data_IF_480434242380
#
_entry.id   IF_480434242380
#
_cell.length_a   1.000
_cell.length_b   1.000
_cell.length_c   1.000
_cell.angle_alpha   90.00
_cell.angle_beta   90.00
_cell.angle_gamma   90.00
#
_symmetry.space_group_name_H-M   'P 1'
#
loop_
_entity.id
_entity.type
_entity.pdbx_description
1 polymer ?
#
# COMPACT_ATOMS: atom_id res chain seq x y z
N UNK A 1 -3.30 -3.43 16.15
CA UNK A 1 -2.36 -4.67 16.57
C UNK A 1 -3.31 -5.90 16.43
N UNK A 2 -2.40 -6.91 15.46
CA UNK A 2 -3.07 -8.34 15.61
C UNK A 2 -2.29 -9.33 15.91
N UNK A 3 -1.44 -9.36 16.75
CA UNK A 3 -0.20 -10.23 17.09
C UNK A 3 -0.61 -11.76 17.44
N UNK A 4 0.20 -12.87 16.93
CA UNK A 4 0.23 -13.84 17.16
C UNK A 4 0.02 -14.32 18.99
N UNK A 5 -0.06 -15.46 19.37
CA UNK A 5 -0.12 -15.58 20.95
C UNK A 5 0.91 -16.25 21.22
N UNK A 6 2.08 -15.29 20.91
CA UNK A 6 3.50 -15.65 21.03
C UNK A 6 4.15 -16.43 19.39
N UNK A 7 5.65 -16.52 19.70
CA UNK A 7 6.06 -17.93 18.85
C UNK A 7 5.68 -18.77 18.69
N UNK A 8 5.06 -19.70 17.75
CA UNK A 8 4.92 -20.88 17.55
C UNK A 8 6.09 -21.72 18.07
N UNK A 9 5.91 -23.24 19.00
CA UNK A 9 6.64 -24.09 18.99
C UNK A 9 6.19 -25.30 18.59
N UNK A 10 6.71 -25.85 17.90
CA UNK A 10 6.29 -27.36 17.18
C UNK A 10 6.92 -27.97 18.32
N UNK A 11 5.88 -29.28 18.52
CA UNK A 11 5.29 -30.42 19.31
C UNK A 11 5.07 -31.53 18.13
N UNK A 12 5.04 -32.86 18.86
CA UNK A 12 4.76 -33.97 18.36
C UNK A 12 3.15 -34.13 17.97
N UNK A 13 2.43 -33.23 18.91
CA UNK A 13 1.06 -33.11 18.47
C UNK A 13 0.32 -31.76 17.82
N UNK A 14 1.55 -30.68 17.14
CA UNK A 14 1.76 -29.55 16.32
C UNK A 14 1.92 -28.26 16.59
N UNK A 15 1.44 -27.03 16.30
CA UNK A 15 1.80 -25.84 17.12
C UNK A 15 1.61 -25.26 18.24
N UNK A 16 1.65 -25.29 19.25
CA UNK A 16 1.20 -24.46 20.29
C UNK A 16 2.17 -23.02 20.13
N UNK A 17 1.28 -22.27 21.09
CA UNK A 17 1.53 -20.84 21.27
C UNK A 17 1.84 -20.49 22.69
N UNK A 18 2.53 -20.52 23.03
CA UNK A 18 3.03 -20.16 24.56
C UNK A 18 2.10 -18.77 25.02
N UNK A 19 1.88 -17.45 24.60
CA UNK A 19 1.60 -16.27 25.21
C UNK A 19 -0.12 -16.72 25.41
N UNK A 20 0.13 -16.49 26.80
CA UNK A 20 -1.41 -16.86 27.88
C UNK A 20 -2.21 -15.40 27.73
N UNK A 21 -3.57 -15.29 27.62
CA UNK A 21 -4.25 -14.57 27.33
C UNK A 21 -4.02 -13.13 28.17
N UNK A 22 -3.55 -13.54 30.03
CA UNK A 22 -2.81 -12.03 30.46
C UNK A 22 -1.79 -11.41 29.86
N UNK A 23 -0.75 -12.35 29.27
CA UNK A 23 0.60 -11.94 28.67
C UNK A 23 0.47 -11.01 27.62
N UNK A 24 -1.08 -11.84 26.29
CA UNK A 24 -1.28 -10.69 25.55
C UNK A 24 -1.91 -9.40 25.76
N UNK A 25 -2.64 -9.26 26.84
CA UNK A 25 -3.04 -8.42 27.38
C UNK A 25 -2.35 -7.07 27.83
N UNK A 26 -1.29 -7.68 28.32
CA UNK A 26 -0.28 -6.94 28.89
C UNK A 26 0.33 -6.49 28.12
N UNK A 27 1.07 -7.20 27.16
CA UNK A 27 1.51 -6.75 25.98
C UNK A 27 0.77 -5.67 25.27
N UNK A 28 -0.48 -5.90 24.78
CA UNK A 28 -1.18 -4.98 24.29
C UNK A 28 -1.79 -3.54 24.54
N UNK A 29 -1.30 -3.53 25.91
CA UNK A 29 -2.01 -2.53 26.87
C UNK A 29 -0.63 -1.53 26.69
N UNK A 30 0.39 -2.03 26.63
CA UNK A 30 1.46 -1.07 26.55
C UNK A 30 1.36 -0.22 25.09
N UNK A 31 0.94 -1.05 23.65
CA UNK A 31 0.81 -0.77 22.82
C UNK A 31 -0.05 0.55 22.25
N UNK A 32 -1.69 -0.12 22.79
CA UNK A 32 -2.47 0.98 23.38
C UNK A 32 -2.01 2.45 23.93
N UNK A 33 -1.32 2.58 24.77
CA UNK A 33 -0.87 3.36 25.91
C UNK A 33 0.28 4.01 25.28
N UNK A 34 1.04 3.60 24.61
CA UNK A 34 1.96 4.02 23.98
C UNK A 34 2.31 4.84 22.08
N UNK A 35 1.49 3.99 21.57
CA UNK A 35 1.65 4.07 20.36
C UNK A 35 -0.24 4.47 19.65
N UNK A 36 -1.05 4.82 20.70
CA UNK A 36 -2.46 5.01 20.36
C UNK A 36 -3.02 4.30 19.59
N UNK A 37 -3.25 3.08 19.86
CA UNK A 37 -3.96 2.21 18.79
C UNK A 37 -5.31 2.29 19.16
N UNK A 38 -6.27 2.01 18.35
CA UNK A 38 -7.84 1.90 18.57
C UNK A 38 -8.23 0.65 17.79
N UNK A 39 -7.49 -0.11 17.34
CA UNK A 39 -7.92 -2.22 17.09
C UNK A 39 -6.79 -2.56 17.53
N UNK A 40 -7.19 -3.70 18.23
CA UNK A 40 -6.46 -4.63 18.67
C UNK A 40 -7.40 -5.90 18.73
N UNK A 41 -6.41 -7.33 18.92
CA UNK A 41 -7.01 -8.46 18.88
C UNK A 41 -6.16 -9.58 19.08
N UNK A 42 -6.41 -10.71 18.00
CA UNK A 42 -5.42 -11.80 18.26
C UNK A 42 -5.37 -12.37 16.87
N UNK A 43 -4.12 -13.35 16.56
CA UNK A 43 -4.11 -13.77 15.36
C UNK A 43 -3.73 -15.30 15.39
N UNK A 44 -3.15 -16.13 14.98
CA UNK A 44 -2.27 -17.38 15.22
C UNK A 44 -2.55 -17.88 16.59
N UNK A 45 -2.94 -19.09 17.16
CA UNK A 45 -3.17 -19.33 19.01
C UNK A 45 -4.00 -18.77 19.73
N UNK A 46 -4.33 -17.21 19.15
CA UNK A 46 -5.37 -16.71 20.38
C UNK A 46 -6.80 -17.36 20.45
N UNK A 47 -7.10 -17.55 21.14
CA UNK A 47 -8.16 -18.44 21.52
C UNK A 47 -9.72 -17.24 22.28
N UNK A 48 -11.01 -18.11 22.18
CA UNK A 48 -11.65 -17.14 22.96
C UNK A 48 -11.54 -16.64 24.49
N UNK A 49 -10.90 -17.38 25.18
CA UNK A 49 -10.28 -16.43 26.16
C UNK A 49 -9.01 -15.12 26.21
N UNK A 50 -8.24 -15.28 25.41
CA UNK A 50 -8.02 -14.13 24.88
C UNK A 50 -8.77 -13.19 24.42
N UNK A 51 -9.67 -13.44 23.69
CA UNK A 51 -10.45 -12.52 23.11
C UNK A 51 -11.00 -11.57 24.37
N UNK A 52 -12.16 -12.47 25.23
CA UNK A 52 -12.91 -12.05 26.14
C UNK A 52 -12.02 -11.21 26.88
N UNK A 53 -10.66 -11.55 27.57
CA UNK A 53 -9.54 -10.80 28.30
C UNK A 53 -9.82 -9.40 27.97
N UNK A 54 -9.23 -9.59 26.45
CA UNK A 54 -8.77 -8.07 25.89
C UNK A 54 -10.54 -7.20 25.63
N UNK A 55 -11.89 -7.72 25.63
CA UNK A 55 -12.74 -7.15 25.44
C UNK A 55 -13.29 -6.61 26.81
N UNK A 56 -13.19 -7.22 28.49
CA UNK A 56 -13.30 -7.09 29.78
C UNK A 56 -12.18 -5.69 30.16
N UNK A 57 -11.24 -6.13 29.60
CA UNK A 57 -10.04 -4.77 30.05
C UNK A 57 -10.25 -3.74 29.17
N UNK A 58 -10.30 -3.83 28.25
CA UNK A 58 -9.92 -2.22 27.20
C UNK A 58 -11.57 -2.09 26.71
N UNK A 59 -12.54 -3.11 26.31
CA UNK A 59 -13.94 -2.58 25.38
C UNK A 59 -14.13 -1.09 26.62
N UNK A 60 -15.07 -0.39 25.53
CA UNK A 60 -15.13 0.75 25.86
C UNK A 60 -14.56 2.50 26.26
N UNK A 61 -12.68 1.37 26.23
CA UNK A 61 -11.67 2.65 26.56
C UNK A 61 -11.81 3.54 25.40
N UNK A 62 -12.06 4.95 25.92
CA UNK A 62 -11.38 6.15 24.30
C UNK A 62 -10.57 5.90 23.63
N UNK A 63 -10.66 6.25 23.01
CA UNK A 63 -8.70 6.05 21.60
C UNK A 63 -8.44 7.63 22.37
N UNK A 64 -7.26 7.61 22.75
CA UNK A 64 -6.41 8.51 22.62
C UNK A 64 -6.20 9.25 21.20
N UNK A 65 -6.36 10.85 20.60
CA UNK A 65 -5.89 11.14 19.75
C UNK A 65 -4.20 11.23 19.47
N UNK A 66 -4.19 10.52 18.08
CA UNK A 66 -2.55 10.33 17.84
C UNK A 66 -2.21 11.58 16.80
N UNK A 67 -1.13 12.67 17.30
CA UNK A 67 -0.27 13.29 16.51
C UNK A 67 -0.15 12.70 16.09
N UNK A 68 -0.71 12.63 14.51
CA UNK A 68 1.02 12.06 13.53
C UNK A 68 1.29 13.33 12.93
N UNK A 69 2.73 13.77 12.74
CA UNK A 69 3.60 14.16 11.92
C UNK A 69 3.76 13.68 10.28
N UNK A 70 3.05 14.06 9.44
CA UNK A 70 2.97 13.56 8.26
C UNK A 70 4.63 14.19 7.53
N UNK A 71 5.12 13.57 7.21
CA UNK A 71 6.04 13.75 6.00
C UNK A 71 6.20 13.96 4.35
N UNK A 72 6.70 14.72 4.16
CA UNK A 72 6.26 15.28 2.36
C UNK A 72 6.99 14.19 1.57
N UNK A 73 6.17 13.10 1.46
CA UNK A 73 6.49 11.97 0.33
C UNK A 73 5.10 11.00 -0.30
N UNK A 74 5.52 10.45 -0.76
CA UNK A 74 4.65 9.11 -1.70
C UNK A 74 5.39 7.67 -1.21
N UNK A 75 4.28 7.10 -1.08
CA UNK A 75 4.68 5.58 -1.27
C UNK A 75 3.87 4.61 -1.68
N UNK A 76 4.83 3.32 -2.31
CA UNK A 76 3.68 2.29 -2.88
C UNK A 76 3.47 1.11 -1.43
N UNK A 77 3.22 0.18 -1.95
CA UNK A 77 3.12 -0.94 -1.51
C UNK A 77 4.66 -1.51 -0.65
N UNK A 78 5.49 -1.10 -1.06
CA UNK A 78 6.72 -1.59 -1.02
C UNK A 78 7.86 -0.17 -0.43
N UNK A 79 7.68 0.55 -0.64
CA UNK A 79 8.91 2.19 -0.83
C UNK A 79 8.31 3.15 0.27
N UNK A 80 8.96 3.83 0.24
CA UNK A 80 8.59 5.50 0.83
C UNK A 80 9.72 6.34 -0.13
N UNK A 81 9.08 7.03 -0.83
CA UNK A 81 10.00 7.88 -1.52
C UNK A 81 9.37 9.74 -0.95
N UNK A 82 10.95 10.28 -0.11
CA UNK A 82 10.44 11.68 -0.12
C UNK A 82 10.74 12.59 -1.31
N UNK A 83 9.90 13.77 -1.31
CA UNK A 83 9.48 14.21 -2.43
C UNK A 83 11.04 15.42 -2.48
N UNK A 84 11.73 15.38 -1.21
CA UNK A 84 12.96 16.42 -1.20
C UNK A 84 14.19 15.00 -1.37
N UNK A 85 14.65 15.25 -2.31
CA UNK A 85 16.19 14.53 -2.52
C UNK A 85 16.83 14.92 -2.09
N UNK A 86 18.13 14.45 -1.01
CA UNK A 86 19.49 15.26 -0.59
C UNK A 86 20.82 15.22 -1.55
N UNK A 87 20.45 14.31 -2.80
CA UNK A 87 21.65 14.61 -3.55
C UNK A 87 21.37 14.76 -5.03
N UNK A 88 19.85 14.92 -5.41
CA UNK A 88 19.32 14.79 -6.97
C UNK A 88 18.06 15.13 -6.70
N UNK A 89 17.87 15.54 -7.75
CA UNK A 89 16.20 16.09 -7.85
C UNK A 89 14.96 14.45 -8.29
N UNK A 90 13.80 14.97 -7.43
CA UNK A 90 12.73 13.60 -7.81
C UNK A 90 12.38 13.63 -8.81
N UNK A 91 13.35 12.18 -9.57
CA UNK A 91 12.73 11.45 -10.70
C UNK A 91 11.50 10.99 -10.95
N UNK A 92 11.11 11.29 -12.41
CA UNK A 92 9.69 10.88 -12.50
C UNK A 92 9.58 10.34 -13.77
N UNK A 93 9.12 8.88 -13.85
CA UNK A 93 9.63 8.13 -14.89
C UNK A 93 8.09 8.42 -15.55
N UNK A 94 8.40 9.05 -17.06
CA UNK A 94 6.85 9.27 -17.75
C UNK A 94 6.94 8.19 -18.78
N UNK A 95 7.39 7.33 -19.40
CA UNK A 95 7.07 6.19 -19.99
C UNK A 95 6.16 5.53 -19.89
N UNK A 96 5.51 5.90 -18.90
CA UNK A 96 3.62 5.12 -18.55
C UNK A 96 3.25 5.93 -18.28
N UNK A 97 3.36 7.01 -19.51
CA UNK A 97 2.28 7.83 -19.93
C UNK A 97 1.55 7.71 -21.10
N UNK A 98 0.50 7.54 -22.01
CA UNK A 98 0.64 7.31 -22.57
C UNK A 98 0.10 8.51 -23.90
N UNK A 99 0.09 9.77 -23.69
CA UNK A 99 0.60 10.97 -24.59
C UNK A 99 1.93 11.18 -24.37
N UNK A 100 2.80 11.12 -23.33
CA UNK A 100 4.05 11.08 -23.65
C UNK A 100 4.93 9.84 -24.16
N UNK A 101 4.36 8.65 -24.16
CA UNK A 101 5.06 7.25 -24.66
C UNK A 101 4.59 6.72 -26.04
N UNK A 102 5.04 6.76 -27.00
CA UNK A 102 4.52 6.27 -28.15
C UNK A 102 4.45 4.65 -27.83
N UNK A 103 5.45 3.72 -27.56
CA UNK A 103 5.75 2.64 -27.08
C UNK A 103 4.85 2.47 -25.70
N UNK A 104 4.53 3.16 -25.01
CA UNK A 104 3.52 2.53 -24.32
C UNK A 104 2.26 2.53 -24.81
N UNK A 105 1.78 3.57 -25.14
CA UNK A 105 0.43 4.04 -26.10
C UNK A 105 0.04 3.07 -26.91
N UNK A 106 1.31 2.51 -27.77
CA UNK A 106 1.44 1.37 -28.86
C UNK A 106 0.49 0.14 -27.90
N UNK A 107 1.47 0.00 -27.17
CA UNK A 107 1.23 -1.35 -26.17
C UNK A 107 -0.04 -1.65 -25.52
N UNK A 108 -0.36 -0.41 -24.95
CA UNK A 108 -1.88 -0.28 -24.23
C UNK A 108 -3.20 -0.62 -25.07
N UNK A 109 -3.15 0.49 -26.54
CA UNK A 109 -4.11 0.31 -27.28
C UNK A 109 -4.17 -0.99 -28.16
N UNK A 110 -3.18 -1.92 -28.53
CA UNK A 110 -2.80 -3.49 -28.53
C UNK A 110 -3.70 -4.44 -27.52
N UNK A 111 -3.49 -4.06 -25.92
CA UNK A 111 -4.24 -5.07 -24.92
C UNK A 111 -2.66 -5.62 -24.53
N UNK A 112 -1.62 -5.24 -24.69
CA UNK A 112 -0.73 -6.09 -24.54
C UNK A 112 0.32 -5.25 -23.05
N UNK A 113 -0.59 -5.65 -22.35
CA UNK A 113 -0.17 -5.09 -20.76
C UNK A 113 1.16 -5.60 -20.54
N UNK A 114 1.51 -7.00 -20.40
CA UNK A 114 3.00 -7.13 -19.96
C UNK A 114 3.72 -6.42 -20.93
N UNK A 115 4.12 -5.83 -21.80
CA UNK A 115 4.63 -4.54 -22.83
C UNK A 115 5.05 -3.21 -21.88
N UNK A 116 3.45 -3.11 -21.09
CA UNK A 116 3.45 -1.53 -20.21
C UNK A 116 4.33 -2.03 -18.73
N UNK A 117 3.69 -3.12 -18.19
CA UNK A 117 4.66 -3.83 -17.26
C UNK A 117 6.10 -3.91 -17.44
N UNK A 118 6.64 -3.98 -18.45
CA UNK A 118 8.01 -3.60 -18.85
C UNK A 118 8.73 -2.96 -19.23
N UNK A 119 7.73 -1.62 -19.30
CA UNK A 119 8.33 -0.42 -19.70
C UNK A 119 8.11 0.05 -18.74
N UNK A 120 7.35 -0.11 -17.43
CA UNK A 120 7.90 0.36 -16.23
C UNK A 120 8.65 -0.38 -15.45
N UNK A 121 8.99 -1.46 -15.20
CA UNK A 121 10.26 -2.45 -15.01
C UNK A 121 11.11 -1.39 -15.35
N UNK A 122 11.61 -1.13 -16.70
CA UNK A 122 12.26 -0.49 -17.08
C UNK A 122 13.07 0.31 -16.63
N UNK A 123 11.78 1.76 -16.09
CA UNK A 123 12.19 3.14 -15.85
C UNK A 123 12.52 2.54 -14.43
N UNK A 124 12.30 1.73 -13.73
CA UNK A 124 12.66 1.71 -12.60
C UNK A 124 13.98 1.34 -12.60
N UNK A 125 14.72 0.10 -13.34
CA UNK A 125 15.87 -0.09 -13.50
C UNK A 125 16.97 1.12 -14.21
N UNK A 126 15.75 2.23 -14.83
CA UNK A 126 17.20 3.26 -14.99
C UNK A 126 16.74 4.48 -13.81
N UNK A 127 16.71 4.16 -12.88
CA UNK A 127 16.44 5.15 -11.91
C UNK A 127 15.51 6.30 -11.43
N UNK A 128 14.45 5.76 -11.85
CA UNK A 128 13.44 6.76 -11.24
C UNK A 128 13.06 6.34 -10.29
N UNK A 129 12.32 7.40 -9.24
CA UNK A 129 12.01 7.65 -8.07
C UNK A 129 10.49 6.93 -7.93
N UNK A 130 9.75 7.79 -9.08
CA UNK A 130 8.41 7.65 -8.96
C UNK A 130 8.01 7.17 -10.58
N UNK A 131 6.96 6.92 -10.72
CA UNK A 131 6.91 6.45 -12.11
C UNK A 131 4.81 7.37 -12.49
N UNK A 132 4.84 7.67 -13.44
CA UNK A 132 3.94 8.64 -13.94
C UNK A 132 2.61 7.24 -14.82
N UNK A 133 1.92 7.28 -14.26
CA UNK A 133 1.01 6.49 -14.84
C UNK A 133 -0.48 7.64 -15.52
N UNK A 134 0.05 7.67 -17.03
CA UNK A 134 -1.30 8.11 -17.91
C UNK A 134 -2.10 7.26 -18.83
N UNK A 135 -3.32 6.85 -18.42
CA UNK A 135 -4.07 5.88 -20.20
C UNK A 135 -5.42 7.25 -20.40
N UNK A 136 -4.79 8.22 -20.27
CA UNK A 136 -6.00 8.89 -21.22
C UNK A 136 -5.89 8.86 -22.70
N UNK A 137 -6.80 8.69 -23.25
CA UNK A 137 -6.95 8.49 -24.54
C UNK A 137 -8.08 8.36 -25.35
N UNK A 138 -8.11 9.14 -26.81
CA UNK A 138 -9.50 9.86 -26.89
C UNK A 138 -10.31 8.39 -27.74
N UNK A 139 -11.23 8.09 -27.14
CA UNK A 139 -12.24 6.84 -27.26
C UNK A 139 -11.80 5.68 -26.90
N UNK A 140 -10.98 5.80 -25.59
CA UNK A 140 -10.68 4.94 -24.84
C UNK A 140 -11.41 4.87 -23.61
N UNK A 141 -11.97 3.58 -22.93
CA UNK A 141 -12.67 3.92 -21.43
C UNK A 141 -11.70 3.51 -20.80
N UNK A 142 -10.73 5.06 -19.91
CA UNK A 142 -9.73 5.21 -19.39
C UNK A 142 -10.26 4.72 -17.53
N UNK A 143 -11.57 4.48 -17.31
CA UNK A 143 -11.55 3.97 -16.03
C UNK A 143 -11.30 2.20 -16.34
N UNK A 144 -11.50 1.78 -16.92
CA UNK A 144 -11.16 0.04 -17.17
C UNK A 144 -9.47 0.05 -17.40
N UNK A 145 -9.00 0.88 -18.62
CA UNK A 145 -7.63 0.99 -18.72
C UNK A 145 -6.85 1.01 -17.54
N UNK A 146 -7.26 2.40 -16.96
CA UNK A 146 -6.63 2.12 -15.64
C UNK A 146 -6.50 1.66 -14.22
N UNK A 147 -7.99 0.63 -14.20
CA UNK A 147 -8.34 0.01 -13.29
C UNK A 147 -6.92 -1.73 -13.40
N UNK A 148 -6.97 -1.49 -14.76
CA UNK A 148 -6.04 -2.92 -15.43
C UNK A 148 -4.99 -2.47 -14.80
N UNK A 149 -4.13 -1.67 -15.70
CA UNK A 149 -3.03 -0.87 -15.71
C UNK A 149 -2.57 -0.69 -13.68
N UNK A 150 -3.12 0.08 -13.42
CA UNK A 150 -2.69 0.51 -11.87
C UNK A 150 -2.60 -1.20 -10.76
N UNK A 151 -4.00 -1.79 -10.99
CA UNK A 151 -3.58 -3.43 -10.40
C UNK A 151 -2.71 -4.56 -10.95
N UNK A 152 -2.36 -4.32 -12.00
CA UNK A 152 -0.56 -4.96 -12.65
C UNK A 152 0.15 -4.62 -12.10
N UNK A 153 0.25 -2.91 -12.17
CA UNK A 153 1.70 -2.32 -11.46
C UNK A 153 1.69 -2.19 -10.27
N UNK A 154 0.72 -2.58 -9.17
CA UNK A 154 0.66 -2.29 -7.77
C UNK A 154 1.58 -3.72 -7.58
N UNK A 155 1.61 -4.54 -8.06
CA UNK A 155 2.67 -5.44 -7.72
C UNK A 155 3.91 -5.80 -8.45
N UNK A 156 3.62 -5.46 -9.76
CA UNK A 156 4.64 -5.32 -10.81
C UNK A 156 6.00 -4.56 -10.50
N UNK A 157 5.70 -3.31 -10.23
CA UNK A 157 6.75 -2.50 -9.95
C UNK A 157 7.02 -2.27 -8.36
N UNK A 158 7.98 -1.95 -7.45
CA UNK A 158 7.76 -1.24 -6.33
C UNK A 158 7.95 -0.02 -6.03
N UNK A 159 8.03 1.15 -6.79
CA UNK A 159 7.81 2.27 -6.79
C UNK A 159 6.68 3.01 -6.84
N UNK A 160 6.57 4.39 -5.95
CA UNK A 160 5.04 4.67 -6.06
C UNK A 160 4.54 5.19 -7.19
N UNK A 161 3.41 5.51 -7.36
CA UNK A 161 2.62 5.61 -8.62
C UNK A 161 2.56 7.28 -8.41
N UNK A 162 2.41 8.59 -9.36
CA UNK A 162 1.57 9.05 -10.03
C UNK A 162 0.24 8.86 -10.95
N UNK A 163 -0.73 9.31 -10.72
CA UNK A 163 -2.13 9.08 -11.38
C UNK A 163 -2.24 9.78 -12.06
N UNK A 164 -1.81 10.38 -12.90
CA UNK A 164 -2.23 11.70 -14.02
C UNK A 164 -3.81 11.08 -15.18
N UNK A 165 -4.39 11.94 -14.71
CA UNK A 165 -5.57 12.13 -15.77
C UNK A 165 -6.35 13.41 -15.31
N UNK A 166 -7.34 14.28 -16.16
CA UNK A 166 -7.94 14.65 -15.58
C UNK A 166 -9.75 14.21 -15.31
N UNK A 167 -9.82 13.33 -15.44
CA UNK A 167 -11.31 12.24 -15.14
C UNK A 167 -10.89 12.24 -13.85
N UNK A 168 -12.01 12.48 -13.21
CA UNK A 168 -11.86 12.20 -11.36
C UNK A 168 -12.09 10.48 -11.31
N UNK A 169 -13.30 10.55 -11.99
CA UNK A 169 -13.38 8.50 -11.71
C UNK A 169 -12.40 7.48 -12.31
N UNK A 170 -11.29 8.02 -13.60
CA UNK A 170 -10.03 7.56 -13.73
C UNK A 170 -9.25 7.43 -12.76
N UNK A 171 -9.18 8.61 -12.07
CA UNK A 171 -7.96 8.92 -10.93
C UNK A 171 -8.70 8.01 -9.69
N UNK A 172 -10.07 7.85 -9.46
CA UNK A 172 -10.61 6.76 -8.58
C UNK A 172 -9.95 5.28 -9.13
N UNK A 173 -10.78 5.07 -9.72
CA UNK A 173 -10.09 3.78 -10.73
C UNK A 173 -8.41 3.25 -10.11
N UNK A 174 -7.94 4.23 -10.32
CA UNK A 174 -6.17 3.63 -9.86
C UNK A 174 -6.04 3.63 -8.30
N UNK A 175 -7.01 4.63 -7.97
CA UNK A 175 -6.64 4.32 -6.36
C UNK A 175 -7.05 3.69 -5.62
N UNK A 176 -8.22 2.73 -5.90
CA UNK A 176 -9.33 1.77 -5.59
C UNK A 176 -7.88 0.66 -5.85
N UNK A 177 -6.89 0.21 -6.91
CA UNK A 177 -5.91 -0.19 -6.97
C UNK A 177 -4.56 -0.38 -6.34
N UNK A 178 -4.21 0.64 -6.53
CA UNK A 178 -2.71 1.32 -5.66
C UNK A 178 -3.17 1.31 -4.06
N UNK A 179 -1.79 0.71 -3.84
CA UNK A 179 -1.63 1.06 -1.99
C UNK A 179 -0.68 1.75 -1.88
N UNK A 180 -0.44 2.80 -0.39
CA UNK A 180 0.43 3.58 -0.02
C UNK A 180 -0.23 4.79 -0.44
N UNK A 181 0.48 5.45 -0.67
CA UNK A 181 0.01 7.19 -0.93
C UNK A 181 0.58 7.57 -2.22
N UNK A 182 -0.26 7.38 -2.93
CA UNK A 182 -0.09 8.15 -4.31
C UNK A 182 -0.27 9.84 -4.42
N UNK A 183 0.70 9.62 -5.63
CA UNK A 183 0.32 11.82 -6.11
C UNK A 183 -0.86 11.83 -6.94
N UNK A 184 -1.52 12.67 -7.15
CA UNK A 184 -2.48 13.05 -8.29
C UNK A 184 -1.75 13.69 -9.03
N UNK A 185 -2.30 14.28 -10.10
CA UNK A 185 -1.82 14.85 -11.42
C UNK A 185 -2.88 14.62 -12.22
N UNK A 186 -3.58 15.77 -12.33
CA UNK A 186 -3.62 17.00 -12.53
C UNK A 186 -5.29 17.70 -11.94
N UNK A 187 -5.39 18.57 -11.32
CA UNK A 187 -6.21 18.67 -10.36
C UNK A 187 -6.84 20.54 -10.78
#
# INVERSE_FOLDING_TARGET
>A
AMPNAGLPELTPEGAVYPLGPGALADALATFLDDYGLCVIGGCCGTTPAHIRLLAERFGGREVRPREVTTERTCSSLYVEVPFHQDLSYLNIGERTNANGSKAFREAMLAGNIDDCVEIAKGQARDGAHVLDLCVDYVGRDGISDMEELAGRLSTAVTLPIVLDSTEPQVLQAGLEKLAGRCVINSV
#
